data_IF_929612833262
#
_entry.id   IF_929612833262
#
_cell.length_a   1.000
_cell.length_b   1.000
_cell.length_c   1.000
_cell.angle_alpha   90.00
_cell.angle_beta   90.00
_cell.angle_gamma   90.00
#
_symmetry.space_group_name_H-M   'P 1'
#
loop_
_entity.id
_entity.type
_entity.pdbx_description
1 polymer ?
#
# COMPACT_ATOMS: atom_id res chain seq x y z
N UNK A 1 15.43 -10.18 -17.32
CA UNK A 1 14.58 -10.56 -15.97
C UNK A 1 15.37 -10.52 -14.67
N UNK A 2 14.88 -9.30 -14.08
CA UNK A 2 15.67 -8.77 -12.82
C UNK A 2 17.31 -8.84 -12.50
N UNK A 3 17.61 -8.41 -12.52
CA UNK A 3 19.57 -8.42 -12.00
C UNK A 3 19.82 -6.85 -10.81
N UNK A 4 18.95 -6.07 -10.49
CA UNK A 4 19.66 -5.40 -9.05
C UNK A 4 18.49 -4.83 -8.93
N UNK A 5 17.75 -5.09 -7.70
CA UNK A 5 16.50 -4.77 -7.11
C UNK A 5 16.60 -4.82 -5.80
N UNK A 6 17.36 -4.43 -5.00
CA UNK A 6 17.86 -5.02 -3.66
C UNK A 6 17.23 -3.77 -3.18
N UNK A 7 16.51 -4.72 -2.24
CA UNK A 7 15.50 -4.25 -1.15
C UNK A 7 16.33 -3.72 -0.16
N UNK A 8 17.50 -3.96 0.26
CA UNK A 8 18.74 -4.02 1.50
C UNK A 8 19.31 -2.55 0.74
N UNK A 9 19.63 -2.87 0.05
CA UNK A 9 20.38 -1.47 -1.19
C UNK A 9 19.58 -0.04 -1.09
N UNK A 10 18.45 -0.38 -1.43
CA UNK A 10 17.18 0.56 -1.46
C UNK A 10 16.76 1.48 -0.20
N UNK A 11 16.52 0.81 1.03
CA UNK A 11 16.08 0.96 2.41
C UNK A 11 16.94 2.22 2.39
N UNK A 12 18.67 1.99 2.75
CA UNK A 12 18.73 3.83 2.60
C UNK A 12 19.36 4.54 1.57
N UNK A 13 18.50 4.36 1.01
CA UNK A 13 18.56 5.05 -0.83
C UNK A 13 17.36 6.38 -0.82
N UNK A 14 17.67 7.48 -1.64
CA UNK A 14 16.75 8.51 -1.46
C UNK A 14 15.66 8.34 -2.39
N UNK A 15 14.42 8.82 -1.97
CA UNK A 15 13.37 9.07 -2.27
C UNK A 15 13.89 9.68 -3.95
N UNK A 16 12.92 9.44 -4.99
CA UNK A 16 12.85 10.05 -6.22
C UNK A 16 12.45 10.71 -6.56
N UNK A 17 11.07 11.60 -5.43
CA UNK A 17 10.42 12.85 -5.61
C UNK A 17 10.05 12.85 -3.68
N UNK A 18 10.12 13.99 -3.20
CA UNK A 18 9.27 14.26 -2.12
C UNK A 18 8.22 15.57 -1.96
N UNK A 19 7.16 14.59 -1.52
CA UNK A 19 6.09 15.80 -1.47
C UNK A 19 6.01 16.49 -0.17
N UNK A 20 6.03 17.68 -0.05
CA UNK A 20 5.94 18.40 1.23
C UNK A 20 4.31 18.60 1.56
N UNK A 21 3.30 18.99 2.51
CA UNK A 21 2.29 18.94 3.34
C UNK A 21 1.90 19.31 2.47
N UNK A 22 0.61 19.41 1.70
CA UNK A 22 -0.68 19.53 0.58
C UNK A 22 -0.04 19.55 -0.77
N UNK A 23 1.15 18.85 -1.07
CA UNK A 23 1.44 19.00 -2.12
C UNK A 23 0.43 18.30 -3.34
N UNK A 24 0.76 18.40 -4.24
CA UNK A 24 0.27 17.14 -5.20
C UNK A 24 1.03 17.19 -6.74
N UNK A 25 1.23 15.82 -7.07
CA UNK A 25 2.04 15.50 -8.27
C UNK A 25 0.65 15.09 -9.56
N UNK A 26 0.82 15.17 -10.72
CA UNK A 26 0.19 14.10 -11.97
C UNK A 26 1.01 14.08 -13.23
N UNK A 27 0.26 12.84 -14.16
CA UNK A 27 0.86 12.73 -15.52
C UNK A 27 2.25 12.32 -14.96
N UNK A 28 2.95 11.82 -14.19
CA UNK A 28 4.02 11.35 -13.91
C UNK A 28 4.43 9.57 -14.39
N UNK A 29 5.66 9.68 -14.94
CA UNK A 29 6.14 8.16 -15.41
C UNK A 29 7.46 8.01 -14.50
N UNK A 30 7.59 6.89 -13.95
CA UNK A 30 8.79 6.33 -13.37
C UNK A 30 9.10 5.15 -13.81
N UNK A 31 10.19 4.81 -13.99
CA UNK A 31 11.00 3.89 -14.86
C UNK A 31 12.32 3.65 -14.01
N UNK A 32 12.59 4.06 -12.83
CA UNK A 32 14.11 3.71 -12.20
C UNK A 32 13.93 2.98 -10.96
N UNK A 33 14.36 1.72 -10.77
CA UNK A 33 14.51 1.36 -9.31
C UNK A 33 14.76 1.08 -8.49
N UNK A 34 13.79 2.48 -7.96
CA UNK A 34 14.42 3.43 -6.51
C UNK A 34 13.49 2.90 -5.82
N UNK A 35 13.97 3.75 -4.10
CA UNK A 35 12.92 4.29 -3.67
C UNK A 35 11.77 5.43 -3.96
N UNK A 36 10.77 5.22 -4.36
CA UNK A 36 9.91 5.82 -5.18
C UNK A 36 9.61 7.20 -4.80
N UNK A 37 8.00 7.67 -4.00
CA UNK A 37 7.49 8.94 -4.06
C UNK A 37 7.68 8.78 -2.16
N UNK A 38 8.02 9.71 -1.89
CA UNK A 38 7.74 10.34 -0.42
C UNK A 38 6.80 11.41 -0.12
N UNK A 39 5.56 10.92 0.50
CA UNK A 39 4.38 12.41 1.01
C UNK A 39 5.12 12.55 2.64
N UNK A 40 5.46 13.93 2.62
CA UNK A 40 5.83 14.63 4.24
C UNK A 40 4.28 14.67 4.78
N UNK A 41 3.22 14.78 3.96
CA UNK A 41 2.17 15.67 4.93
C UNK A 41 0.85 15.24 4.09
N UNK A 42 -0.10 15.72 4.13
CA UNK A 42 -1.38 15.66 2.84
C UNK A 42 -0.52 15.64 1.84
N UNK A 43 -0.90 14.60 0.60
CA UNK A 43 -0.38 14.83 -0.66
C UNK A 43 -1.33 14.06 -1.71
N UNK A 44 -0.93 14.64 -2.99
CA UNK A 44 -2.39 13.90 -3.98
C UNK A 44 -1.52 13.67 -5.07
N UNK A 45 -1.87 12.12 -5.53
CA UNK A 45 -0.80 12.10 -7.14
C UNK A 45 -2.28 11.51 -7.53
N UNK A 46 -2.07 11.66 -9.07
CA UNK A 46 -2.91 11.84 -9.74
C UNK A 46 -2.57 11.33 -11.21
N UNK A 47 -2.71 10.29 -12.14
CA UNK A 47 -2.34 9.45 -12.92
C UNK A 47 -1.06 9.05 -13.02
N UNK A 48 -0.17 8.62 -12.35
CA UNK A 48 1.40 8.26 -11.56
C UNK A 48 1.52 6.65 -11.76
N UNK A 49 2.43 6.41 -12.64
CA UNK A 49 2.89 5.41 -13.31
C UNK A 49 4.32 4.74 -13.13
N UNK A 50 4.13 3.78 -12.11
CA UNK A 50 5.46 2.97 -11.96
C UNK A 50 6.08 1.70 -12.99
N UNK A 51 6.71 1.81 -13.42
CA UNK A 51 7.15 0.99 -14.47
C UNK A 51 8.01 -0.48 -13.93
N UNK A 52 8.50 -0.12 -12.36
CA UNK A 52 8.82 -0.91 -11.44
C UNK A 52 9.36 -0.04 -10.21
N UNK A 53 9.23 -1.27 -8.97
CA UNK A 53 9.41 -0.61 -7.57
C UNK A 53 10.17 -1.99 -6.75
N UNK A 54 11.23 -1.23 -6.34
CA UNK A 54 12.33 -2.32 -5.37
C UNK A 54 11.84 -1.94 -3.78
N UNK A 55 11.32 -1.20 -3.20
CA UNK A 55 10.91 -1.12 -2.13
C UNK A 55 9.40 -0.28 -2.06
N UNK A 56 9.18 0.62 -1.53
CA UNK A 56 7.88 0.90 -1.86
C UNK A 56 7.67 1.92 -2.97
N UNK A 57 6.96 1.97 -3.34
CA UNK A 57 6.14 3.07 -5.23
C UNK A 57 6.15 4.60 -4.39
N UNK A 58 5.37 4.74 -2.97
CA UNK A 58 4.71 5.67 -2.37
C UNK A 58 4.98 5.08 -0.90
N UNK A 59 5.11 6.25 0.11
CA UNK A 59 5.36 5.94 1.17
C UNK A 59 4.87 7.45 1.84
N UNK A 60 3.82 7.21 2.65
CA UNK A 60 2.65 7.93 3.32
C UNK A 60 3.19 8.26 4.25
N UNK A 61 3.67 9.30 4.58
CA UNK A 61 4.23 10.39 6.22
C UNK A 61 5.15 9.80 6.84
N UNK A 62 5.86 10.21 7.89
CA UNK A 62 6.40 10.06 8.94
C UNK A 62 5.91 10.87 10.30
N UNK A 63 4.42 10.82 10.40
CA UNK A 63 4.22 12.25 10.95
C UNK A 63 4.32 12.18 12.69
N UNK A 64 5.51 12.26 13.21
CA UNK A 64 6.14 11.93 14.86
C UNK A 64 5.47 12.82 15.70
N UNK A 65 4.34 13.65 15.15
CA UNK A 65 3.09 14.06 15.85
C UNK A 65 2.30 13.97 16.53
N UNK A 66 1.76 12.55 15.24
CA UNK A 66 0.48 12.00 15.49
C UNK A 66 -0.72 12.27 14.56
N UNK A 67 -0.40 13.51 14.12
CA UNK A 67 -1.36 14.55 13.22
C UNK A 67 -2.19 13.47 12.36
N UNK A 68 -3.59 13.09 12.18
CA UNK A 68 -3.96 12.68 10.96
C UNK A 68 -3.89 13.44 9.81
N UNK A 69 -3.13 12.87 8.59
CA UNK A 69 -3.45 13.45 7.21
C UNK A 69 -4.26 13.05 6.48
N UNK A 70 -4.00 13.38 5.04
CA UNK A 70 -4.92 12.43 3.91
C UNK A 70 -4.08 12.50 2.91
N UNK A 71 -4.21 11.13 2.62
CA UNK A 71 -3.32 11.10 1.59
C UNK A 71 -3.94 10.16 0.17
N UNK A 72 -4.22 10.71 -1.42
CA UNK A 72 -5.00 10.53 -2.18
C UNK A 72 -4.20 10.07 -3.34
N UNK A 73 -4.66 8.66 -3.80
CA UNK A 73 -4.18 8.43 -5.00
C UNK A 73 -5.09 8.21 -5.98
N UNK A 74 -5.24 8.94 -7.37
CA UNK A 74 -6.43 8.96 -7.86
C UNK A 74 -5.85 8.37 -9.46
N UNK A 75 -6.32 7.44 -10.12
CA UNK A 75 -5.70 6.92 -10.90
C UNK A 75 -4.23 6.01 -11.40
N UNK A 76 -3.88 5.98 -12.30
CA UNK A 76 -1.93 5.66 -12.31
C UNK A 76 -2.16 4.29 -11.94
N UNK A 77 -0.82 3.73 -12.33
CA UNK A 77 -0.85 2.27 -12.13
C UNK A 77 1.15 1.49 -11.83
N UNK A 78 1.26 0.42 -10.90
CA UNK A 78 2.29 -0.18 -10.64
C UNK A 78 2.56 -1.34 -11.80
N UNK A 79 3.52 -1.47 -12.41
CA UNK A 79 4.01 -2.55 -13.03
C UNK A 79 5.34 -2.88 -11.93
N UNK A 80 4.85 -4.07 -11.74
CA UNK A 80 6.21 -4.75 -10.84
C UNK A 80 6.54 -4.46 -9.21
N UNK A 81 6.07 -4.66 -8.51
CA UNK A 81 6.46 -4.38 -7.33
C UNK A 81 7.00 -5.29 -6.02
N UNK A 82 8.15 -5.02 -5.90
CA UNK A 82 8.65 -6.32 -4.81
C UNK A 82 8.36 -6.39 -3.59
N UNK A 83 8.16 -5.15 -2.69
CA UNK A 83 8.11 -5.63 -1.31
C UNK A 83 6.37 -4.83 -1.11
N UNK A 84 5.96 -3.26 -1.29
CA UNK A 84 5.03 -2.79 -1.44
C UNK A 84 4.74 -1.86 -2.56
N UNK A 85 3.40 -1.49 -2.88
CA UNK A 85 3.09 -0.39 -3.47
C UNK A 85 3.05 1.02 -2.83
N UNK A 86 2.20 0.96 -1.91
CA UNK A 86 1.62 1.76 -1.12
C UNK A 86 2.08 1.54 0.66
N UNK A 87 2.83 2.13 1.57
CA UNK A 87 2.83 1.95 2.70
C UNK A 87 2.38 3.30 3.25
N UNK A 88 1.87 3.20 4.25
CA UNK A 88 1.61 4.45 5.22
C UNK A 88 2.32 4.47 6.74
N UNK A 89 3.24 5.18 6.85
CA UNK A 89 3.87 5.18 8.19
C UNK A 89 3.25 6.12 9.01
N UNK A 90 2.66 7.57 8.33
CA UNK A 90 1.93 8.45 9.04
C UNK A 90 0.73 8.48 9.69
N UNK A 91 0.35 8.99 10.06
CA UNK A 91 -1.35 8.86 11.08
C UNK A 91 -2.30 9.55 10.08
N UNK A 92 -3.89 8.81 9.77
CA UNK A 92 -4.55 9.11 9.12
C UNK A 92 -4.95 8.36 7.73
N UNK A 93 -6.12 9.16 6.87
CA UNK A 93 -6.15 7.91 6.21
C UNK A 93 -5.42 8.34 4.46
N UNK A 94 -5.53 6.98 3.88
CA UNK A 94 -5.20 6.35 2.52
C UNK A 94 -6.30 6.82 1.74
N UNK A 95 -6.10 7.17 0.95
CA UNK A 95 -7.76 6.73 -0.37
C UNK A 95 -6.96 6.80 -1.49
N UNK A 96 -7.17 5.45 -2.16
CA UNK A 96 -6.72 4.93 -3.44
C UNK A 96 -8.28 4.50 -4.25
N UNK A 97 -7.59 5.28 -5.15
CA UNK A 97 -9.28 5.30 -6.15
C UNK A 97 -8.36 5.11 -8.04
N UNK A 98 -9.43 4.49 -8.44
CA UNK A 98 -9.18 4.14 -9.98
C UNK A 98 -7.86 3.42 -10.80
N UNK A 99 -7.53 3.32 -9.61
CA UNK A 99 -5.83 2.32 -9.59
C UNK A 99 -5.90 0.82 -10.39
N UNK A 100 -4.49 0.82 -11.05
CA UNK A 100 -4.11 -0.45 -11.75
C UNK A 100 -2.92 -1.17 -11.01
N UNK A 101 -2.46 -2.23 -10.36
CA UNK A 101 -1.52 -2.88 -10.63
C UNK A 101 -1.30 -4.58 -11.12
N UNK A 102 0.09 -4.60 -11.26
CA UNK A 102 0.18 -5.82 -11.71
C UNK A 102 2.01 -6.56 -11.03
N UNK A 103 1.93 -7.84 -11.17
CA UNK A 103 3.01 -8.55 -10.53
C UNK A 103 3.30 -7.57 -9.24
N UNK A 104 2.58 -7.67 -8.13
CA UNK A 104 3.51 -7.15 -6.80
C UNK A 104 3.26 -8.10 -5.71
N UNK A 105 3.83 -8.02 -4.68
CA UNK A 105 3.96 -8.60 -2.99
C UNK A 105 2.51 -8.19 -2.56
N UNK A 106 2.66 -6.58 -2.22
CA UNK A 106 1.29 -6.20 -1.68
C UNK A 106 1.04 -4.84 -1.90
N UNK A 107 -0.27 -4.46 -2.41
CA UNK A 107 -0.91 -3.45 -3.07
C UNK A 107 -0.56 -2.00 -1.36
N UNK A 108 -1.52 -1.89 -0.42
CA UNK A 108 -0.99 -1.24 0.66
C UNK A 108 -0.99 -1.94 2.01
N UNK A 109 0.50 -1.24 2.61
CA UNK A 109 0.62 -2.03 3.96
C UNK A 109 1.03 -0.68 4.90
N UNK A 110 -0.02 -0.65 6.02
CA UNK A 110 -0.03 -0.17 7.45
C UNK A 110 1.52 -0.20 8.10
N UNK A 111 2.34 0.54 8.26
CA UNK A 111 3.36 0.32 8.55
C UNK A 111 3.41 -0.52 10.30
N UNK A 112 4.19 -1.26 10.10
CA UNK A 112 4.00 -2.40 11.34
C UNK A 112 4.69 -2.23 12.39
N UNK A 113 6.75 -1.87 11.91
CA UNK A 113 7.78 -2.07 12.74
C UNK A 113 8.78 -0.63 11.97
N UNK A 114 9.36 -0.49 13.32
CA UNK A 114 10.45 0.67 12.50
C UNK A 114 9.51 2.31 12.07
N UNK A 115 8.08 2.32 12.93
CA UNK A 115 7.75 3.29 12.81
C UNK A 115 7.04 4.01 13.92
N UNK A 116 6.37 5.08 14.22
CA UNK A 116 5.63 6.03 14.75
C UNK A 116 4.19 5.32 14.94
N UNK A 117 3.92 4.57 15.70
CA UNK A 117 2.40 3.87 15.93
C UNK A 117 1.37 4.52 16.32
N UNK A 118 0.59 4.71 15.05
CA UNK A 118 -0.99 5.38 15.47
C UNK A 118 -2.39 4.33 14.08
N UNK A 119 -3.45 4.71 14.60
CA UNK A 119 -4.28 4.72 14.05
C UNK A 119 -4.26 4.76 12.47
N UNK A 120 -4.30 3.75 11.33
CA UNK A 120 -4.40 4.00 10.07
C UNK A 120 -5.54 3.69 9.12
N UNK A 121 -6.07 4.17 8.46
CA UNK A 121 -7.00 3.97 7.68
C UNK A 121 -6.96 3.78 5.89
N UNK A 122 -6.89 3.13 5.38
CA UNK A 122 -7.27 2.84 4.23
C UNK A 122 -8.70 2.58 3.24
N UNK A 123 -8.87 3.19 2.20
CA UNK A 123 -9.96 3.46 1.66
C UNK A 123 -9.55 2.69 -0.20
N UNK A 124 -10.25 2.03 -0.54
CA UNK A 124 -9.61 1.53 -1.88
C UNK A 124 -10.60 1.05 -2.47
N UNK A 125 -10.71 1.85 -4.05
CA UNK A 125 -12.51 1.32 -4.34
C UNK A 125 -11.67 1.23 -6.13
N UNK A 126 -12.77 0.86 -6.88
CA UNK A 126 -12.80 1.00 -8.77
C UNK A 126 -11.00 0.37 -8.88
N UNK A 127 -10.49 -0.92 -8.30
CA UNK A 127 -9.38 -0.69 -8.98
C UNK A 127 -9.24 -1.95 -9.74
N UNK A 128 -8.28 -2.21 -10.32
CA UNK A 128 -7.75 -3.39 -11.05
C UNK A 128 -6.39 -4.14 -10.73
N UNK A 129 -6.68 -5.01 -10.32
CA UNK A 129 -5.25 -5.91 -10.01
C UNK A 129 -4.90 -7.50 -10.63
N UNK A 130 -3.84 -7.61 -11.20
CA UNK A 130 -3.44 -8.25 -12.12
C UNK A 130 -1.96 -9.83 -11.31
N UNK A 131 -2.17 -10.73 -11.03
CA UNK A 131 -1.30 -11.13 -10.20
C UNK A 131 0.36 -11.58 -11.06
N UNK A 132 0.99 -12.07 -10.79
CA UNK A 132 1.00 -13.13 -9.20
C UNK A 132 0.96 -11.26 -7.76
N UNK A 133 0.31 -11.81 -6.98
CA UNK A 133 0.72 -11.23 -5.75
C UNK A 133 0.03 -11.89 -4.27
N UNK A 134 0.46 -10.89 -3.37
CA UNK A 134 0.24 -11.91 -1.77
C UNK A 134 -1.12 -11.04 -1.15
N UNK A 135 -0.73 -9.68 -1.27
CA UNK A 135 -2.22 -9.15 -0.45
C UNK A 135 -2.66 -7.76 -0.98
N UNK A 136 -3.36 -7.36 -0.94
CA UNK A 136 -3.98 -6.55 -1.14
C UNK A 136 -4.28 -5.50 -0.08
N UNK A 137 -4.87 -5.70 0.88
CA UNK A 137 -4.23 -4.78 2.09
C UNK A 137 -3.73 -5.64 3.62
N UNK A 138 -2.94 -4.76 4.25
CA UNK A 138 -2.12 -5.41 5.36
C UNK A 138 -2.18 -4.23 6.47
N UNK A 139 -3.11 -4.81 7.68
CA UNK A 139 -3.53 -3.86 9.06
C UNK A 139 -2.71 -4.32 9.59
N UNK A 140 -2.68 -3.43 11.20
CA UNK A 140 -2.10 -3.81 12.09
C UNK A 140 -3.38 -3.56 13.07
N UNK A 141 -3.94 -4.85 13.56
CA UNK A 141 -5.05 -4.28 14.60
C UNK A 141 -4.97 -4.22 15.74
N UNK A 142 -3.99 -4.27 16.49
CA UNK A 142 -3.38 -3.90 17.61
C UNK A 142 -3.62 -2.51 17.78
N UNK A 143 -3.36 -1.56 16.74
CA UNK A 143 -3.14 -0.34 17.00
C UNK A 143 -4.64 0.71 16.28
N UNK A 144 -5.66 -0.78 15.95
CA UNK A 144 -7.13 -0.28 15.55
C UNK A 144 -7.57 0.44 13.73
N UNK A 145 -6.46 -0.38 13.11
CA UNK A 145 -6.43 0.13 11.76
C UNK A 145 -7.88 -0.60 11.26
N UNK A 146 -8.48 0.91 10.28
CA UNK A 146 -9.62 0.39 9.31
C UNK A 146 -9.69 0.42 7.39
N UNK A 147 -10.67 0.00 7.53
CA UNK A 147 -10.50 -0.50 5.61
C UNK A 147 -11.56 -0.21 5.22
N UNK A 148 -12.07 0.78 4.11
CA UNK A 148 -13.07 0.10 3.19
C UNK A 148 -12.53 -0.03 1.96
N UNK A 149 -12.60 -0.91 1.05
CA UNK A 149 -12.78 -2.02 0.12
C UNK A 149 -13.95 -2.01 -1.02
N UNK A 150 -14.04 -1.10 -2.16
CA UNK A 150 -15.32 -1.54 -2.81
C UNK A 150 -14.92 -1.77 -4.02
N UNK A 151 -15.85 -2.26 -5.30
CA UNK A 151 -15.36 -2.59 -6.32
C UNK A 151 -13.79 -3.07 -6.89
N UNK A 152 -13.33 -3.83 -6.20
CA UNK A 152 -12.28 -4.51 -6.83
C UNK A 152 -12.28 -5.76 -7.77
N UNK A 153 -11.25 -5.61 -9.08
CA UNK A 153 -11.49 -6.82 -9.56
C UNK A 153 -10.38 -7.27 -9.78
N UNK A 154 -10.10 -8.53 -9.85
CA UNK A 154 -8.72 -9.23 -9.62
C UNK A 154 -8.70 -9.75 -10.78
N UNK A 155 -7.36 -10.79 -11.68
CA UNK A 155 -7.34 -11.08 -12.59
C UNK A 155 -5.92 -12.16 -12.56
N UNK A 156 -5.99 -13.21 -13.09
CA UNK A 156 -4.78 -13.88 -13.50
C UNK A 156 -3.48 -13.40 -13.93
N UNK A 157 -2.25 -14.07 -13.35
CA UNK A 157 -2.35 -15.02 -12.23
C UNK A 157 -2.99 -14.85 -10.78
N UNK A 158 -3.23 -15.73 -9.86
CA UNK A 158 -3.67 -15.73 -8.41
C UNK A 158 -2.85 -14.76 -7.36
N UNK A 159 -3.90 -13.47 -6.61
CA UNK A 159 -3.61 -12.66 -5.81
C UNK A 159 -3.85 -13.73 -4.62
N UNK A 160 -3.36 -13.89 -3.08
CA UNK A 160 -3.70 -14.36 -2.41
C UNK A 160 -4.39 -14.40 -1.26
N UNK A 161 -4.41 -13.46 -1.13
CA UNK A 161 -5.04 -12.96 -0.51
C UNK A 161 -5.81 -11.19 -0.55
N UNK A 162 -7.16 -10.90 0.13
CA UNK A 162 -7.92 -9.83 -0.23
C UNK A 162 -7.37 -8.81 0.96
N UNK A 163 -7.17 -9.10 2.26
CA UNK A 163 -6.38 -8.56 3.40
C UNK A 163 -5.56 -9.64 4.51
N UNK A 164 -4.52 -9.20 5.31
CA UNK A 164 -3.90 -9.63 5.83
C UNK A 164 -3.77 -9.07 7.18
N UNK A 165 -3.97 -9.35 8.89
CA UNK A 165 -3.99 -8.94 9.92
C UNK A 165 -2.58 -8.91 10.21
N UNK A 166 -1.96 -8.07 11.42
CA UNK A 166 -0.35 -8.83 12.09
C UNK A 166 -0.37 -7.50 13.19
N UNK A 167 -0.14 -8.46 14.12
CA UNK A 167 0.19 -7.63 15.62
C UNK A 167 1.98 -6.64 15.01
N UNK A 168 1.55 -5.32 15.25
CA UNK A 168 2.62 -4.52 14.68
C UNK A 168 3.23 -3.99 16.13
N UNK A 169 4.57 -3.76 16.08
CA UNK A 169 5.21 -3.00 16.97
C UNK A 169 6.23 -1.93 16.71
N UNK A 170 6.93 -1.52 17.87
CA UNK A 170 7.55 -0.30 17.65
C UNK A 170 9.20 -0.16 17.28
N UNK A 171 9.36 -1.73 17.93
CA UNK A 171 10.63 -2.21 17.36
C UNK A 171 11.00 -2.91 16.13
N UNK A 172 12.29 -3.22 15.82
CA UNK A 172 12.25 -4.14 14.81
C UNK A 172 12.06 -5.94 15.31
N UNK A 173 10.98 -6.45 14.37
CA UNK A 173 10.60 -7.85 14.54
C UNK A 173 10.48 -8.05 12.84
N UNK A 174 9.98 -9.31 12.94
CA UNK A 174 10.06 -10.37 11.60
C UNK A 174 8.15 -10.28 11.86
N UNK A 175 7.38 -9.56 11.19
CA UNK A 175 6.26 -9.38 11.18
C UNK A 175 5.34 -10.82 10.47
N UNK A 176 4.78 -11.60 11.12
CA UNK A 176 3.94 -12.51 10.76
C UNK A 176 2.19 -12.43 10.82
N UNK A 177 1.68 -13.07 9.71
CA UNK A 177 0.29 -12.64 9.54
C UNK A 177 -0.36 -13.40 10.49
N UNK A 178 -1.28 -12.66 11.46
CA UNK A 178 -1.87 -13.81 12.54
C UNK A 178 -3.35 -13.57 12.11
N UNK A 179 -4.13 -13.04 11.28
CA UNK A 179 -5.12 -13.44 10.39
C UNK A 179 -5.25 -12.57 8.88
N UNK A 180 -6.01 -13.74 7.59
CA UNK A 180 -5.85 -13.82 6.67
C UNK A 180 -6.98 -14.29 5.81
N UNK A 181 -7.81 -13.34 5.10
CA UNK A 181 -8.95 -13.20 4.25
C UNK A 181 -8.53 -13.30 2.87
N UNK A 182 -9.44 -14.55 2.48
CA UNK A 182 -9.46 -14.88 0.65
C UNK A 182 -10.19 -13.64 0.00
N UNK A 183 -9.55 -12.63 -0.98
CA UNK A 183 -10.47 -11.93 -1.71
C UNK A 183 -12.06 -12.58 -2.10
N UNK A 184 -12.34 -13.56 -2.29
CA UNK A 184 -13.46 -13.92 -2.79
C UNK A 184 -14.66 -14.42 -2.08
N UNK A 185 -14.05 -14.02 -0.19
CA UNK A 185 -15.02 -14.48 0.63
C UNK A 185 -15.47 -13.11 1.34
N UNK A 186 -16.17 -12.81 2.54
CA UNK A 186 -16.63 -12.36 3.43
C UNK A 186 -15.69 -12.22 4.42
N UNK A 187 -15.21 -11.31 4.81
CA UNK A 187 -13.87 -11.02 5.90
C UNK A 187 -14.51 -10.20 6.99
N UNK A 188 -14.33 -10.41 8.27
CA UNK A 188 -15.04 -10.20 9.60
C UNK A 188 -13.43 -10.14 10.77
N UNK A 189 -12.15 -9.95 10.40
CA UNK A 189 -11.53 -10.31 11.27
C UNK A 189 -11.52 -8.59 12.31
N UNK A 190 -10.50 -8.50 13.13
CA UNK A 190 -10.51 -7.20 13.97
C UNK A 190 -10.53 -6.18 12.99
N UNK A 191 -9.28 -5.64 11.88
CA UNK A 191 -9.65 -4.81 11.20
C UNK A 191 -9.51 -4.89 9.90
N UNK A 192 -9.24 -6.14 9.39
CA UNK A 192 -10.05 -6.54 8.25
C UNK A 192 -10.86 -6.90 8.15
N UNK A 193 -12.39 -6.30 7.58
CA UNK A 193 -13.55 -6.05 7.11
C UNK A 193 -14.21 -5.82 6.11
N UNK A 194 -14.73 -6.96 5.13
CA UNK A 194 -15.55 -6.19 3.70
C UNK A 194 -16.44 -7.14 3.72
N UNK A 195 -17.29 -6.72 2.69
CA UNK A 195 -18.64 -7.68 2.20
C UNK A 195 -17.94 -8.68 1.06
N UNK A 196 -18.79 -10.10 0.70
CA UNK A 196 -18.90 -11.04 -0.30
C UNK A 196 -19.04 -9.41 -1.70
N UNK A 197 -18.20 -9.38 -2.44
CA UNK A 197 -18.64 -8.93 -4.09
C UNK A 197 -17.89 -7.71 -3.64
N UNK A 198 -16.95 -7.49 -2.63
CA UNK A 198 -16.31 -6.09 -2.50
C UNK A 198 -14.59 -6.54 -3.83
N UNK A 199 -14.57 -7.60 -3.70
CA UNK A 199 -13.43 -8.11 -4.64
C UNK A 199 -14.41 -9.07 -5.38
N UNK A 200 -13.94 -9.03 -6.84
CA UNK A 200 -14.86 -9.93 -7.96
C UNK A 200 -13.18 -10.67 -8.18
N UNK A 201 -12.95 -12.17 -8.62
CA UNK A 201 -12.17 -12.48 -9.05
C UNK A 201 -12.46 -13.06 -10.17
N UNK A 202 -12.05 -12.56 -11.53
CA UNK A 202 -12.72 -13.01 -12.87
C UNK A 202 -11.68 -14.23 -13.38
#
# INVERSE_FOLDING_TARGET
MYKSCDIKGSVGGKNIIEIEDGGSISNLIIDVPAKGIWCKGRCTLTNVFFKRTCYHAVDFGNSLDGTPKLYQVIGGAVLNAVDKVFTQAGAGTTIIQNFCAQNFSKVYRSCGELCSQHPRSIKMANCKFKGPGLSLISLNYNYGDTMYINNIQLTYPRIFFGCQEYNGTRGRSTLKPEGQCLPQNECRLRSCKYKKGSIIVK
#
